data_IF_279653588752
#
_entry.id   IF_279653588752
#
_cell.length_a   1.000
_cell.length_b   1.000
_cell.length_c   1.000
_cell.angle_alpha   90.00
_cell.angle_beta   90.00
_cell.angle_gamma   90.00
#
_symmetry.space_group_name_H-M   'P 1'
#
loop_
_entity.id
_entity.type
_entity.pdbx_description
1 polymer ?
#
# COMPACT_ATOMS: atom_id res chain seq x y z
N UNK A 1 -37.31 32.93 9.44
CA UNK A 1 -37.39 30.54 9.42
C UNK A 1 -37.70 30.36 10.70
N UNK A 2 -38.62 29.55 11.10
CA UNK A 2 -39.01 29.04 12.31
C UNK A 2 -37.54 27.93 13.30
N UNK A 3 -37.90 27.96 14.26
CA UNK A 3 -36.21 26.62 14.81
C UNK A 3 -36.92 25.54 14.60
N UNK A 4 -38.38 24.89 13.76
CA UNK A 4 -38.30 24.14 13.48
C UNK A 4 -38.38 23.43 12.18
N UNK A 5 -38.42 24.74 11.24
CA UNK A 5 -37.53 24.46 9.76
C UNK A 5 -36.49 24.54 9.58
N UNK A 6 -35.27 25.00 10.56
CA UNK A 6 -34.17 25.04 10.85
C UNK A 6 -33.62 23.22 11.49
N UNK A 7 -33.75 23.11 12.27
CA UNK A 7 -33.70 21.70 13.06
C UNK A 7 -34.21 21.17 11.92
N UNK A 8 -35.50 21.23 11.09
CA UNK A 8 -35.28 20.11 9.62
C UNK A 8 -34.00 20.40 9.06
N UNK A 9 -33.62 21.30 8.33
CA UNK A 9 -32.79 21.61 7.29
C UNK A 9 -31.36 20.96 8.36
N UNK A 10 -31.30 21.38 8.99
CA UNK A 10 -30.01 21.00 10.04
C UNK A 10 -29.50 19.37 9.81
N UNK A 11 -31.29 18.62 10.47
CA UNK A 11 -30.85 16.80 10.19
C UNK A 11 -31.09 16.67 8.99
N UNK A 12 -31.42 17.43 8.05
CA UNK A 12 -31.13 16.58 6.55
C UNK A 12 -29.66 16.72 5.76
N UNK A 13 -29.23 18.18 6.44
CA UNK A 13 -27.84 18.59 6.33
C UNK A 13 -27.11 17.34 6.89
N UNK A 14 -27.33 16.94 8.43
CA UNK A 14 -26.16 16.30 9.00
C UNK A 14 -26.19 14.90 8.45
N UNK A 15 -27.70 14.31 8.41
CA UNK A 15 -27.83 12.92 7.64
C UNK A 15 -26.89 12.81 6.22
N UNK A 16 -27.22 13.58 5.35
CA UNK A 16 -26.38 13.78 4.18
C UNK A 16 -24.52 13.69 4.31
N UNK A 17 -24.26 14.03 4.89
CA UNK A 17 -22.93 14.39 5.27
C UNK A 17 -22.68 12.99 6.58
N UNK A 18 -23.31 12.49 6.82
CA UNK A 18 -23.24 11.09 7.38
C UNK A 18 -22.96 9.42 6.60
N UNK A 19 -23.65 10.03 5.62
CA UNK A 19 -24.23 8.83 4.85
C UNK A 19 -23.04 8.96 3.89
N UNK A 20 -22.19 9.91 3.24
CA UNK A 20 -21.30 10.47 2.40
C UNK A 20 -19.70 9.50 2.73
N UNK A 21 -19.40 9.52 4.07
CA UNK A 21 -18.30 9.17 4.57
C UNK A 21 -18.71 7.50 4.52
N UNK A 22 -19.32 6.84 5.21
CA UNK A 22 -19.88 5.88 5.58
C UNK A 22 -19.71 4.61 3.97
N UNK A 23 -20.25 5.44 2.95
CA UNK A 23 -20.03 4.76 1.60
C UNK A 23 -18.79 4.74 0.97
N UNK A 24 -17.79 5.84 1.05
CA UNK A 24 -16.44 5.83 1.72
C UNK A 24 -15.84 4.79 2.18
N UNK A 25 -16.02 4.55 3.22
CA UNK A 25 -15.55 3.59 4.16
C UNK A 25 -16.17 1.78 3.74
N UNK A 26 -17.13 1.51 3.56
CA UNK A 26 -17.58 0.21 2.63
C UNK A 26 -16.90 -0.39 1.77
N UNK A 27 -16.24 -0.19 1.47
CA UNK A 27 -15.68 -0.84 0.45
C UNK A 27 -15.61 -2.36 0.84
N UNK A 28 -16.21 -2.97 0.10
CA UNK A 28 -16.72 -4.50 0.83
C UNK A 28 -15.54 -5.55 0.60
N UNK A 29 -15.55 -5.83 1.50
CA UNK A 29 -14.18 -7.14 2.00
C UNK A 29 -13.83 -7.39 0.18
N UNK A 30 -13.06 -7.26 -0.13
CA UNK A 30 -12.61 -7.80 -1.27
C UNK A 30 -12.32 -9.48 -0.83
N UNK A 31 -12.96 -10.56 -1.31
CA UNK A 31 -13.05 -12.09 -1.26
C UNK A 31 -11.59 -12.66 -1.95
N UNK A 32 -10.70 -11.63 -1.75
CA UNK A 32 -9.16 -12.29 -1.75
C UNK A 32 -8.02 -11.48 -1.21
N UNK A 33 -6.99 -11.64 -0.80
CA UNK A 33 -6.08 -11.81 -0.49
C UNK A 33 -5.35 -10.21 -1.18
N UNK A 34 -5.15 -9.19 0.26
CA UNK A 34 -4.70 -7.76 -0.34
C UNK A 34 -3.59 -7.69 -1.23
N UNK A 35 -3.34 -7.56 -2.02
CA UNK A 35 -2.41 -7.94 -3.21
C UNK A 35 -1.14 -6.13 -2.55
N UNK A 36 0.20 -7.02 -1.92
CA UNK A 36 1.14 -5.80 -1.18
C UNK A 36 1.62 -5.54 -2.49
N UNK A 37 2.35 -4.45 -3.25
CA UNK A 37 3.59 -3.68 -4.09
C UNK A 37 4.93 -3.36 -2.39
N UNK A 38 6.46 -3.69 -3.07
CA UNK A 38 6.90 -3.65 -1.72
C UNK A 38 8.12 -2.81 -2.78
N UNK A 39 8.17 -1.84 -1.52
CA UNK A 39 9.20 -0.69 -2.39
C UNK A 39 10.13 -0.57 -1.18
N UNK A 40 11.71 -1.22 -2.10
CA UNK A 40 12.74 -1.03 -1.39
C UNK A 40 12.79 -2.49 -0.54
N UNK A 41 13.60 -3.39 -0.82
CA UNK A 41 13.93 -4.69 -0.70
C UNK A 41 14.92 -5.05 0.27
N UNK A 42 15.10 -4.34 1.15
CA UNK A 42 16.17 -4.56 2.00
C UNK A 42 16.28 -5.29 3.12
N UNK A 43 17.04 -6.13 4.10
CA UNK A 43 16.69 -6.37 5.34
C UNK A 43 15.64 -5.94 5.95
N UNK A 44 15.22 -4.74 6.50
CA UNK A 44 14.68 -4.23 7.33
C UNK A 44 13.30 -4.32 6.46
N UNK A 45 12.99 -4.10 5.06
CA UNK A 45 11.57 -3.97 4.63
C UNK A 45 11.41 -5.77 4.12
N UNK A 46 12.46 -6.41 4.15
CA UNK A 46 11.81 -8.26 4.01
C UNK A 46 11.48 -8.46 5.56
N UNK A 47 11.87 -8.06 6.73
CA UNK A 47 11.15 -8.43 7.90
C UNK A 47 9.83 -8.32 8.15
N UNK A 48 9.42 -6.83 7.89
CA UNK A 48 8.49 -6.43 8.00
C UNK A 48 7.31 -7.33 6.86
N UNK A 49 7.70 -7.62 5.64
CA UNK A 49 6.55 -8.24 4.54
C UNK A 49 6.72 -9.80 5.16
N UNK A 50 7.72 -10.42 5.35
CA UNK A 50 7.26 -11.79 5.97
C UNK A 50 6.63 -11.69 7.33
N UNK A 51 7.19 -10.30 8.21
CA UNK A 51 6.01 -10.44 9.28
C UNK A 51 4.37 -10.43 8.80
N UNK A 52 4.23 -8.94 8.15
CA UNK A 52 3.04 -8.92 7.35
C UNK A 52 1.92 -10.16 6.76
N UNK A 53 2.96 -10.69 5.61
CA UNK A 53 2.63 -12.22 5.16
C UNK A 53 2.21 -13.37 5.87
N UNK A 54 3.24 -13.60 7.20
CA UNK A 54 2.64 -14.21 8.19
C UNK A 54 1.42 -14.13 8.66
N UNK A 55 0.77 -13.14 9.48
CA UNK A 55 -0.34 -12.51 10.67
C UNK A 55 -1.82 -12.29 9.28
N UNK A 56 -1.48 -11.85 8.12
CA UNK A 56 -2.79 -11.08 7.11
C UNK A 56 -2.92 -11.77 6.44
N UNK A 57 -4.18 -11.94 5.43
CA UNK A 57 -4.56 -12.43 3.93
C UNK A 57 -3.56 -11.60 2.91
N UNK A 58 -2.53 -11.35 2.99
CA UNK A 58 -1.81 -11.08 1.98
C UNK A 58 -1.06 -11.51 0.84
N UNK A 59 -0.62 -10.96 -0.31
CA UNK A 59 -0.43 -11.43 -1.30
C UNK A 59 0.73 -10.69 -1.90
N UNK A 60 2.03 -11.06 -1.65
CA UNK A 60 3.19 -10.56 -2.11
C UNK A 60 3.67 -10.76 -3.79
N UNK A 61 2.63 -9.14 -4.35
CA UNK A 61 2.06 -8.96 -5.61
C UNK A 61 3.54 -8.72 -6.44
N UNK A 62 4.20 -7.44 -6.13
CA UNK A 62 4.69 -6.25 -7.24
C UNK A 62 6.22 -6.06 -6.11
N UNK A 63 7.10 -5.86 -6.79
CA UNK A 63 8.48 -5.54 -6.36
C UNK A 63 8.61 -4.63 -7.03
N UNK A 64 9.73 -3.81 -6.42
CA UNK A 64 10.09 -2.53 -6.49
C UNK A 64 11.57 -1.94 -5.97
N UNK A 65 12.91 -2.15 -6.38
CA UNK A 65 13.77 -1.81 -5.83
C UNK A 65 14.79 -0.97 -7.25
N UNK A 66 15.75 -0.38 -6.46
CA UNK A 66 16.67 0.86 -7.13
C UNK A 66 17.57 -0.99 -8.05
N UNK A 67 17.94 -1.64 -7.45
CA UNK A 67 19.02 -2.75 -7.66
C UNK A 67 17.95 -3.91 -7.66
N UNK A 68 18.55 -4.94 -9.00
CA UNK A 68 17.99 -5.88 -9.27
C UNK A 68 18.23 -6.78 -8.60
N UNK A 69 19.82 -7.03 -8.43
CA UNK A 69 20.71 -7.84 -7.48
C UNK A 69 19.81 -7.96 -5.96
N UNK A 70 19.32 -7.32 -5.50
CA UNK A 70 18.28 -6.82 -4.15
C UNK A 70 17.42 -7.99 -3.96
N UNK A 71 16.77 -7.44 -5.47
CA UNK A 71 15.16 -8.01 -5.52
C UNK A 71 15.60 -9.61 -5.52
N UNK A 72 16.48 -10.14 -6.68
CA UNK A 72 16.60 -11.31 -6.70
C UNK A 72 17.05 -12.34 -5.21
N UNK A 73 18.04 -11.65 -4.70
CA UNK A 73 18.05 -12.13 -3.30
C UNK A 73 17.37 -12.59 -2.47
N UNK A 74 16.34 -11.72 -2.67
CA UNK A 74 14.88 -11.69 -1.27
C UNK A 74 13.73 -12.69 -2.29
N UNK A 75 14.12 -12.88 -3.32
CA UNK A 75 12.33 -13.35 -4.39
C UNK A 75 12.20 -14.94 -3.82
N UNK A 76 13.09 -15.64 -3.76
CA UNK A 76 13.10 -17.16 -3.51
C UNK A 76 12.27 -17.03 -2.40
N UNK A 77 12.26 -16.36 -1.10
CA UNK A 77 11.89 -16.13 0.26
C UNK A 77 10.44 -15.47 0.37
N UNK A 78 10.41 -14.72 -0.44
CA UNK A 78 9.06 -13.72 -0.73
C UNK A 78 7.97 -15.08 -1.61
N UNK A 79 8.74 -15.59 -2.87
CA UNK A 79 7.69 -17.04 -3.23
C UNK A 79 7.18 -18.03 -2.32
N UNK A 80 8.10 -17.96 -1.09
CA UNK A 80 8.21 -19.12 -0.64
C UNK A 80 6.88 -18.42 0.36
N UNK A 81 6.77 -17.30 1.20
CA UNK A 81 5.84 -17.11 1.34
C UNK A 81 4.26 -17.00 0.80
N UNK A 82 4.43 -16.65 -0.52
CA UNK A 82 3.20 -16.68 -1.34
C UNK A 82 2.64 -18.20 -1.10
N UNK A 83 3.75 -19.04 -1.77
CA UNK A 83 3.22 -20.20 -1.89
C UNK A 83 2.93 -21.28 -0.79
N UNK A 84 3.34 -20.77 0.61
CA UNK A 84 2.64 -21.46 2.46
C UNK A 84 0.94 -20.87 1.93
N UNK A 85 0.44 -20.11 1.33
CA UNK A 85 -0.88 -19.86 1.59
C UNK A 85 -1.64 -20.12 0.05
N UNK A 86 -1.00 -20.72 -0.80
CA UNK A 86 -1.53 -21.28 -2.21
C UNK A 86 -1.80 -20.39 -3.06
N UNK A 87 -0.49 -19.15 -3.42
CA UNK A 87 -0.99 -18.40 -3.88
C UNK A 87 0.87 -18.36 -4.85
N UNK A 88 0.73 -18.11 -5.88
CA UNK A 88 1.43 -18.12 -7.20
C UNK A 88 2.87 -17.44 -6.92
N UNK A 89 4.00 -17.24 -7.57
CA UNK A 89 5.27 -16.60 -7.21
C UNK A 89 4.95 -15.06 -8.20
N UNK A 90 6.04 -14.32 -7.30
CA UNK A 90 5.87 -12.86 -7.87
C UNK A 90 5.77 -13.17 -9.37
N UNK A 91 5.47 -12.33 -10.53
CA UNK A 91 5.22 -12.34 -11.90
C UNK A 91 6.81 -11.38 -12.20
N UNK A 92 7.23 -11.74 -12.98
CA UNK A 92 8.36 -11.28 -13.53
C UNK A 92 8.11 -9.67 -14.43
N UNK A 93 6.91 -9.50 -15.20
CA UNK A 93 6.06 -8.40 -15.15
C UNK A 93 5.78 -7.56 -14.07
N UNK A 94 5.76 -7.94 -12.69
CA UNK A 94 5.66 -7.48 -11.73
C UNK A 94 6.80 -6.71 -10.73
N UNK A 95 7.87 -6.88 -11.14
CA UNK A 95 9.11 -6.68 -10.85
C UNK A 95 9.80 -5.24 -11.77
N UNK A 96 10.07 -4.21 -10.61
CA UNK A 96 10.29 -3.09 -11.16
C UNK A 96 11.76 -2.79 -10.60
N UNK A 97 12.31 -2.04 -11.39
CA UNK A 97 14.14 -1.96 -11.25
C UNK A 97 14.37 -0.56 -11.62
N UNK A 98 15.43 0.38 -10.89
CA UNK A 98 16.00 1.73 -10.91
C UNK A 98 15.44 2.45 -10.37
N UNK A 99 15.63 3.53 -10.34
CA UNK A 99 15.56 4.80 -9.84
C UNK A 99 14.22 5.14 -9.67
N UNK A 100 13.08 5.22 -10.97
CA UNK A 100 11.84 4.92 -11.10
C UNK A 100 10.99 3.89 -10.51
N UNK A 101 11.35 2.88 -10.03
CA UNK A 101 10.98 1.71 -9.93
C UNK A 101 9.37 1.79 -9.24
N UNK A 102 9.19 2.45 -9.05
CA UNK A 102 8.56 2.66 -7.51
C UNK A 102 7.15 3.66 -8.40
N UNK A 103 7.05 4.03 -9.22
CA UNK A 103 6.78 5.27 -10.09
C UNK A 103 5.76 4.07 -10.95
N UNK A 104 6.42 2.85 -11.19
CA UNK A 104 5.91 1.87 -12.28
C UNK A 104 5.30 0.88 -11.80
N UNK A 105 5.52 0.58 -10.31
CA UNK A 105 4.85 -0.04 -8.93
C UNK A 105 3.53 0.85 -9.22
N UNK A 106 3.84 1.56 -8.79
CA UNK A 106 2.58 2.61 -8.25
C UNK A 106 0.89 2.78 -9.33
N UNK A 107 1.62 2.34 -10.00
CA UNK A 107 0.17 2.58 -11.42
C UNK A 107 0.13 1.63 -12.20
N UNK A 108 0.33 0.20 -11.18
CA UNK A 108 0.14 -1.03 -11.47
C UNK A 108 -1.52 -0.70 -10.77
N UNK A 109 -2.70 -1.04 -11.05
CA UNK A 109 -3.91 -0.81 -10.89
C UNK A 109 -4.07 -2.31 -9.43
N UNK A 110 -3.25 -3.46 -9.88
CA UNK A 110 -3.70 -4.65 -9.34
C UNK A 110 -3.33 -4.41 -8.01
N UNK A 111 -2.08 -3.67 -7.27
CA UNK A 111 -1.92 -3.62 -6.10
C UNK A 111 -2.74 -2.97 -5.14
N UNK A 112 -2.79 -3.13 -4.07
CA UNK A 112 -4.17 -2.46 -3.24
C UNK A 112 -3.21 -1.73 -2.04
N UNK A 113 -2.12 -2.28 -1.71
CA UNK A 113 -1.18 -1.63 -0.57
C UNK A 113 0.16 -1.74 -0.52
N UNK A 114 1.02 -0.76 -0.48
CA UNK A 114 2.53 -0.79 -0.75
C UNK A 114 3.02 -0.60 1.00
N UNK A 115 3.76 -1.37 1.04
CA UNK A 115 4.88 -1.06 1.88
C UNK A 115 6.43 -0.31 1.11
N UNK A 116 6.39 0.99 2.35
CA UNK A 116 7.95 1.95 1.76
C UNK A 116 8.83 1.40 2.54
N UNK A 117 10.07 0.83 2.38
CA UNK A 117 11.27 0.48 3.46
C UNK A 117 12.29 0.94 2.42
N UNK A 118 12.10 2.19 1.44
CA UNK A 118 13.55 3.07 1.32
C UNK A 118 14.50 3.56 2.45
N UNK A 119 15.51 4.17 1.82
CA UNK A 119 16.19 4.87 2.93
C UNK A 119 15.45 6.17 2.94
N UNK A 120 15.33 6.89 4.80
CA UNK A 120 14.48 7.54 4.71
C UNK A 120 14.57 9.20 4.51
N UNK A 121 15.43 9.42 3.23
CA UNK A 121 15.53 10.61 2.28
C UNK A 121 14.48 10.17 1.51
N UNK A 122 13.92 8.87 0.48
CA UNK A 122 13.36 8.86 -0.59
C UNK A 122 11.92 8.87 0.15
N UNK A 123 11.84 8.50 1.21
CA UNK A 123 10.03 8.37 1.80
C UNK A 123 9.35 9.42 1.52
N UNK A 124 9.53 10.53 1.86
CA UNK A 124 8.40 11.38 1.32
C UNK A 124 7.81 12.07 -0.07
N UNK A 125 8.90 11.30 -0.41
CA UNK A 125 8.40 11.87 -2.29
C UNK A 125 7.52 10.30 -2.55
N UNK A 126 8.14 9.01 -2.14
CA UNK A 126 7.75 7.89 -2.40
C UNK A 126 5.97 7.81 -1.72
N UNK A 127 6.08 8.53 -0.72
CA UNK A 127 4.82 8.27 0.17
C UNK A 127 3.81 9.54 -0.68
N UNK A 128 4.23 10.57 -1.24
CA UNK A 128 2.89 11.38 -2.09
C UNK A 128 2.50 10.89 -3.00
N UNK A 129 3.44 10.07 -3.55
CA UNK A 129 3.51 9.32 -4.63
C UNK A 129 2.20 8.51 -5.10
N UNK A 130 2.30 7.56 -3.39
CA UNK A 130 1.22 6.13 -3.34
C UNK A 130 0.13 6.86 -2.90
N UNK A 131 -0.17 8.15 -2.16
CA UNK A 131 -1.30 8.46 -1.79
C UNK A 131 -1.83 9.01 -3.10
N UNK A 132 -1.10 9.90 -3.91
CA UNK A 132 -2.15 10.61 -5.40
C UNK A 132 -2.32 9.30 -5.91
N UNK A 133 -1.59 7.76 -5.66
CA UNK A 133 -2.24 7.06 -6.67
C UNK A 133 -3.14 6.20 -5.81
N UNK A 134 -3.94 6.57 -4.87
CA UNK A 134 -4.76 6.17 -3.84
C UNK A 134 -4.49 4.40 -3.47
N UNK A 135 -3.00 4.09 -2.95
CA UNK A 135 -2.97 3.02 -2.55
C UNK A 135 -2.68 3.25 -1.19
N UNK A 136 -3.47 2.53 -0.21
CA UNK A 136 -3.12 2.50 1.14
C UNK A 136 -1.40 1.96 1.61
N UNK A 137 -0.71 2.77 2.20
CA UNK A 137 0.69 2.69 2.27
C UNK A 137 0.42 2.40 3.75
N UNK A 138 1.91 1.64 3.97
CA UNK A 138 2.65 1.12 5.08
C UNK A 138 3.77 1.96 5.07
N UNK A 139 4.58 2.91 5.58
CA UNK A 139 5.72 3.46 5.17
C UNK A 139 6.12 2.94 6.68
N UNK A 140 7.92 3.12 6.92
CA UNK A 140 8.96 2.66 7.77
C UNK A 140 8.86 3.88 8.26
N UNK A 141 9.66 4.05 9.47
CA UNK A 141 10.36 5.44 9.93
C UNK A 141 11.51 5.45 9.72
N UNK A 142 12.46 6.75 9.61
CA UNK A 142 11.78 7.99 9.46
C UNK A 142 10.79 8.32 8.72
N UNK A 143 9.66 9.26 8.78
CA UNK A 143 8.88 9.44 7.61
C UNK A 143 9.59 10.44 6.53
N UNK A 144 10.63 11.17 7.22
CA UNK A 144 11.98 11.83 6.43
C UNK A 144 13.07 12.70 7.10
N UNK A 145 14.17 12.66 6.74
CA UNK A 145 15.07 13.20 7.05
C UNK A 145 15.66 14.34 7.72
N UNK A 146 14.52 15.48 7.13
CA UNK A 146 15.05 16.57 7.50
C UNK A 146 13.38 17.18 8.26
N UNK A 147 13.14 18.32 8.35
CA UNK A 147 11.76 18.74 8.79
C UNK A 147 11.35 20.07 7.52
N UNK A 148 12.06 20.50 6.77
CA UNK A 148 11.90 21.22 5.86
C UNK A 148 11.07 20.96 5.04
#
# INVERSE_FOLDING_TARGET
MDRREFLKAFAATTAFSVLNPLEAVSAEPKNRPLRVGFIGTGSRGTAVITAMSRNNNVEIYALADIFRDRIDKVLPHLNSLNKAKGLGPVAEENIYTGGKAYKKLLKNDKVDLVIISTPAYAHPEIFEAAVKARKHVYCEKAMASTLD
#
